data_IF_725389604424
#
_entry.id   IF_725389604424
#
_cell.length_a   1.000
_cell.length_b   1.000
_cell.length_c   1.000
_cell.angle_alpha   90.00
_cell.angle_beta   90.00
_cell.angle_gamma   90.00
#
_symmetry.space_group_name_H-M   'P 1'
#
loop_
_entity.id
_entity.type
_entity.pdbx_description
1 polymer ?
#
# COMPACT_ATOMS: atom_id res chain seq x y z
N UNK A 1 7.93 4.42 17.57
CA UNK A 1 8.15 4.10 16.41
C UNK A 1 7.31 2.73 15.87
N UNK A 2 7.94 1.60 16.82
CA UNK A 2 7.33 0.84 16.58
C UNK A 2 5.34 0.76 16.43
N UNK A 3 4.92 1.23 17.60
CA UNK A 3 3.70 1.23 18.14
C UNK A 3 2.83 2.02 16.54
N UNK A 4 3.48 3.12 15.81
CA UNK A 4 2.94 3.25 14.66
C UNK A 4 3.23 2.28 13.25
N UNK A 5 4.06 1.36 13.47
CA UNK A 5 4.17 0.61 12.71
C UNK A 5 2.77 -0.43 12.54
N UNK A 6 2.93 -0.59 14.35
CA UNK A 6 1.37 -1.71 14.62
C UNK A 6 0.72 -1.06 13.98
N UNK A 7 0.15 0.31 14.52
CA UNK A 7 -0.70 0.77 14.15
C UNK A 7 -1.31 0.31 12.38
N UNK A 8 -0.20 0.93 11.47
CA UNK A 8 -0.11 1.21 10.14
C UNK A 8 -0.68 -0.77 9.91
N UNK A 9 0.09 -1.43 10.46
CA UNK A 9 -0.82 -3.22 10.10
C UNK A 9 -1.81 -3.10 10.25
N UNK A 10 -2.23 -2.86 11.66
CA UNK A 10 -3.70 -3.20 12.00
C UNK A 10 -4.75 -2.42 11.05
N UNK A 11 -4.20 -0.92 10.84
CA UNK A 11 -5.50 -0.42 10.19
C UNK A 11 -5.22 -1.36 8.51
N UNK A 12 -4.09 -1.74 8.09
CA UNK A 12 -4.06 -2.17 6.76
C UNK A 12 -4.89 -3.53 6.84
N UNK A 13 -4.67 -4.19 8.03
CA UNK A 13 -5.69 -5.69 8.26
C UNK A 13 -6.91 -5.12 8.25
N UNK A 14 -7.38 -3.65 9.03
CA UNK A 14 -9.11 -3.50 8.90
C UNK A 14 -9.45 -3.71 7.14
N UNK A 15 -9.01 -2.50 6.55
CA UNK A 15 -8.83 -2.19 5.45
C UNK A 15 -9.12 -3.55 4.30
N UNK A 16 -8.20 -4.06 4.36
CA UNK A 16 -8.30 -5.18 3.56
C UNK A 16 -8.61 -7.08 4.13
N UNK A 17 -9.39 -6.87 5.57
CA UNK A 17 -9.53 -8.18 6.47
C UNK A 17 -8.59 -8.82 6.01
N UNK A 18 -7.15 -8.31 6.61
CA UNK A 18 -6.19 -9.46 6.81
C UNK A 18 -4.96 -10.01 5.23
N UNK A 19 -5.65 -9.78 4.08
CA UNK A 19 -5.11 -10.15 2.89
C UNK A 19 -5.60 -9.54 1.73
N UNK A 20 -4.10 -8.99 1.46
CA UNK A 20 -4.11 -7.96 0.16
C UNK A 20 -4.98 -9.02 -1.40
N UNK A 21 -5.63 -8.56 -1.90
CA UNK A 21 -6.59 -8.87 -3.23
C UNK A 21 -6.79 -8.22 -4.06
N UNK A 22 -6.56 -8.06 -5.21
CA UNK A 22 -7.14 -7.15 -6.42
C UNK A 22 -7.80 -6.18 -6.38
N UNK A 23 -9.48 -6.68 -5.43
CA UNK A 23 -9.89 -5.36 -5.36
C UNK A 23 -9.49 -4.59 -4.07
N UNK A 24 -8.51 -4.81 -3.26
CA UNK A 24 -8.34 -3.93 -2.19
C UNK A 24 -7.04 -3.82 -2.28
N UNK A 25 -5.99 -3.86 -3.84
CA UNK A 25 -5.37 -2.69 -4.03
C UNK A 25 -5.01 -1.42 -4.04
N UNK A 26 -6.60 -0.65 -4.01
CA UNK A 26 -6.83 0.35 -3.99
C UNK A 26 -6.10 1.14 -2.30
N UNK A 27 -6.14 -0.02 -1.18
CA UNK A 27 -5.53 0.34 0.41
C UNK A 27 -4.01 0.77 0.09
N UNK A 28 -3.56 -0.02 -0.36
CA UNK A 28 -2.11 -0.03 -0.33
C UNK A 28 -1.47 1.11 -1.25
N UNK A 29 -2.21 1.37 -2.28
CA UNK A 29 -2.21 2.59 -3.57
C UNK A 29 -2.53 4.06 -2.79
N UNK A 30 -3.46 3.98 -1.94
CA UNK A 30 -3.72 5.31 -1.03
C UNK A 30 -3.01 5.62 0.01
N UNK A 31 -2.30 4.30 0.81
CA UNK A 31 -1.84 4.50 1.70
C UNK A 31 -0.42 4.56 1.59
N UNK A 32 0.58 4.19 0.35
CA UNK A 32 1.88 4.33 0.03
C UNK A 32 2.09 6.33 -0.60
N UNK A 33 0.92 6.62 -1.98
CA UNK A 33 0.36 8.08 -1.90
C UNK A 33 0.80 8.95 -0.34
N UNK A 34 -0.25 8.09 0.77
CA UNK A 34 0.05 9.92 1.44
C UNK A 34 1.07 9.32 2.30
N UNK A 35 1.51 8.24 2.21
CA UNK A 35 2.86 8.47 3.15
C UNK A 35 4.16 9.04 2.28
N UNK A 36 4.17 9.18 1.03
CA UNK A 36 4.75 9.92 0.09
C UNK A 36 4.79 11.38 0.37
N UNK A 37 3.78 11.88 0.45
CA UNK A 37 3.23 13.54 0.79
C UNK A 37 4.06 13.86 2.78
N UNK A 38 3.26 12.37 3.57
CA UNK A 38 4.02 12.58 5.10
C UNK A 38 5.63 13.27 4.71
N UNK A 39 6.39 13.06 3.79
CA UNK A 39 7.59 13.02 3.69
C UNK A 39 7.88 14.87 3.71
N UNK A 40 7.28 15.41 3.09
CA UNK A 40 7.23 16.63 2.65
C UNK A 40 5.98 17.99 3.87
N UNK A 41 5.37 17.01 4.33
CA UNK A 41 3.98 17.77 4.98
C UNK A 41 3.75 16.89 6.66
N UNK A 42 4.01 17.30 7.13
CA UNK A 42 3.05 16.88 8.22
C UNK A 42 2.81 18.31 9.35
N UNK A 43 1.78 18.31 10.55
CA UNK A 43 0.77 17.12 10.18
C UNK A 43 -0.16 16.96 8.41
N UNK A 44 -1.07 16.48 8.18
CA UNK A 44 -1.33 16.32 6.38
C UNK A 44 -2.80 16.76 7.07
N UNK A 45 -3.07 18.19 6.25
CA UNK A 45 -3.97 18.54 5.62
C UNK A 45 -4.69 17.61 4.46
N UNK A 46 -5.77 17.52 3.99
CA UNK A 46 -6.56 17.16 3.47
C UNK A 46 -5.97 17.68 1.63
N UNK A 47 -5.58 18.87 1.55
CA UNK A 47 -5.25 19.33 0.38
C UNK A 47 -3.97 19.16 -0.24
N UNK A 48 -2.66 18.62 0.96
CA UNK A 48 -1.75 18.09 0.64
C UNK A 48 -1.98 16.44 -0.18
N UNK A 49 -3.11 15.62 -0.12
CA UNK A 49 -3.21 14.74 -0.83
C UNK A 49 -4.19 14.46 -1.46
N UNK A 50 -5.42 15.16 -1.50
CA UNK A 50 -6.55 15.12 -2.46
C UNK A 50 -6.64 16.49 -3.07
N UNK A 51 -7.04 16.19 -4.46
CA UNK A 51 -7.40 17.16 -5.26
C UNK A 51 -8.50 18.03 -4.93
N UNK A 52 -8.94 19.26 -5.71
CA UNK A 52 -10.38 19.79 -6.15
C UNK A 52 -11.51 19.18 -6.18
N UNK A 53 -11.28 17.88 -6.80
CA UNK A 53 -12.18 16.76 -7.58
C UNK A 53 -12.42 15.85 -6.62
N UNK A 54 -11.59 15.72 -5.32
CA UNK A 54 -12.25 14.63 -4.38
C UNK A 54 -11.23 13.39 -4.74
N UNK A 55 -9.90 13.48 -5.30
CA UNK A 55 -9.05 12.59 -5.68
C UNK A 55 -7.98 12.35 -4.83
N UNK A 56 -7.52 11.10 -4.45
CA UNK A 56 -6.30 10.85 -3.65
C UNK A 56 -5.14 11.30 -4.81
N UNK A 57 -4.19 12.06 -4.77
CA UNK A 57 -2.51 12.48 -5.31
C UNK A 57 -1.67 10.81 -5.41
N UNK A 58 -2.44 10.57 -6.64
CA UNK A 58 -1.81 8.94 -6.31
C UNK A 58 -1.81 8.86 -8.02
N UNK A 59 -0.97 7.89 -8.39
CA UNK A 59 -0.61 7.59 -9.89
C UNK A 59 -0.06 6.00 -9.84
N UNK A 60 -0.04 5.62 -11.00
CA UNK A 60 0.63 4.27 -11.14
C UNK A 60 1.77 4.30 -10.97
N UNK A 61 2.38 4.88 -11.83
CA UNK A 61 3.84 5.98 -11.89
C UNK A 61 4.64 5.75 -10.77
N UNK A 62 3.78 6.79 -10.06
CA UNK A 62 4.07 7.16 -8.38
C UNK A 62 4.21 5.44 -7.99
N UNK A 63 3.14 4.81 -7.69
CA UNK A 63 3.11 3.67 -6.69
C UNK A 63 4.40 2.68 -7.55
N UNK A 64 4.41 2.56 -8.75
CA UNK A 64 5.66 2.18 -9.04
C UNK A 64 6.83 2.14 -8.44
N UNK A 65 7.03 3.59 -8.78
CA UNK A 65 8.61 4.55 -8.46
C UNK A 65 8.68 3.72 -6.99
N UNK A 66 7.57 4.27 -5.83
CA UNK A 66 7.92 4.03 -4.43
C UNK A 66 7.90 2.13 -4.22
N UNK A 67 7.35 1.37 -4.64
CA UNK A 67 7.68 0.00 -5.41
C UNK A 67 9.14 -0.38 -5.52
N UNK A 68 9.47 0.31 -6.73
CA UNK A 68 10.75 0.08 -7.05
C UNK A 68 11.92 0.48 -6.28
N UNK A 69 11.69 1.47 -5.25
CA UNK A 69 13.47 2.09 -4.17
C UNK A 69 13.13 0.52 -3.23
N UNK A 70 12.05 -0.26 -2.95
CA UNK A 70 12.53 -1.59 -2.13
C UNK A 70 12.64 -2.56 -3.08
N UNK A 71 12.57 -2.20 -4.42
CA UNK A 71 13.33 -3.54 -5.12
C UNK A 71 11.87 -4.66 -5.71
N UNK A 72 10.57 -3.61 -5.77
CA UNK A 72 9.47 -4.93 -6.03
C UNK A 72 9.22 -4.11 -7.70
N UNK A 73 9.73 -4.57 -8.85
CA UNK A 73 9.69 -4.19 -9.98
C UNK A 73 8.69 -4.83 -10.80
N UNK A 74 7.75 -5.83 -10.37
CA UNK A 74 6.58 -6.14 -11.00
C UNK A 74 5.26 -5.05 -10.84
N UNK A 75 4.98 -5.38 -11.84
CA UNK A 75 3.82 -4.67 -12.36
C UNK A 75 2.34 -5.01 -11.39
N UNK A 76 2.39 -3.90 -10.43
CA UNK A 76 1.21 -3.84 -9.46
C UNK A 76 0.21 -3.26 -9.94
N UNK A 77 -0.14 -2.72 -10.72
CA UNK A 77 -1.42 -1.54 -11.31
C UNK A 77 -0.88 -1.10 -12.91
N UNK A 78 -1.41 -1.74 -13.73
CA UNK A 78 -1.59 -0.70 -14.96
C UNK A 78 -2.33 0.70 -15.07
N UNK A 79 -3.52 0.12 -14.35
CA UNK A 79 -4.74 1.15 -14.21
C UNK A 79 -4.17 2.49 -13.67
N UNK A 80 -3.06 2.04 -12.54
CA UNK A 80 -2.89 3.30 -11.74
C UNK A 80 -3.06 3.63 -10.45
N UNK A 81 -4.26 2.87 -10.29
CA UNK A 81 -4.80 3.74 -8.62
C UNK A 81 -5.93 4.42 -9.13
N UNK A 82 -6.98 3.66 -10.00
CA UNK A 82 -8.47 4.73 -9.98
C UNK A 82 -8.59 5.20 -8.75
N UNK A 83 -8.78 6.56 -8.59
CA UNK A 83 -8.91 7.71 -7.81
C UNK A 83 -10.47 6.88 -7.32
N UNK A 84 -10.54 5.94 -6.88
CA UNK A 84 -11.97 5.87 -6.85
C UNK A 84 -12.77 6.37 -4.89
N UNK A 85 -14.21 6.33 -4.46
CA UNK A 85 -13.54 6.74 -3.18
C UNK A 85 -13.92 5.80 -2.29
N UNK A 86 -13.45 4.43 -2.67
CA UNK A 86 -12.67 3.89 -1.52
C UNK A 86 -11.51 4.29 -1.40
N UNK A 87 -10.78 4.49 -2.54
CA UNK A 87 -9.07 5.08 -2.71
C UNK A 87 -9.38 6.58 -1.39
N UNK A 88 -9.92 7.33 -2.07
CA UNK A 88 -10.06 8.44 -1.04
C UNK A 88 -10.81 8.04 0.75
N UNK A 89 -11.77 7.37 0.57
CA UNK A 89 -11.71 6.87 2.07
C UNK A 89 -10.84 6.20 2.84
N UNK A 90 -10.14 5.13 2.20
CA UNK A 90 -9.03 4.52 2.56
C UNK A 90 -7.75 5.93 2.96
N UNK A 91 -7.19 6.44 2.57
CA UNK A 91 -6.29 7.76 2.30
C UNK A 91 -6.91 8.43 3.29
N UNK A 92 -8.13 9.14 3.73
CA UNK A 92 -8.78 9.66 4.96
C UNK A 92 -8.75 9.08 6.34
N UNK A 93 -9.25 7.74 6.11
CA UNK A 93 -8.66 6.97 7.47
C UNK A 93 -7.29 6.82 7.26
N UNK A 94 -6.27 6.25 7.13
CA UNK A 94 -4.70 6.48 7.28
C UNK A 94 -4.05 8.24 7.84
N UNK A 95 -4.78 9.06 6.94
CA UNK A 95 -4.23 10.33 7.57
C UNK A 95 -5.13 10.78 9.08
N UNK A 96 -6.02 10.18 9.26
CA UNK A 96 -6.89 10.60 10.61
C UNK A 96 -6.15 9.75 11.52
N UNK A 97 -5.56 8.24 11.08
CA UNK A 97 -4.70 7.68 12.36
C UNK A 97 -3.28 8.11 12.66
N UNK A 98 -2.70 8.43 11.31
CA UNK A 98 -1.48 9.31 11.55
C UNK A 98 -1.69 10.81 12.29
N UNK A 99 -2.43 11.76 12.09
CA UNK A 99 -3.01 12.74 12.83
C UNK A 99 -3.25 13.34 14.26
N UNK A 100 -3.93 11.43 14.27
CA UNK A 100 -4.18 11.52 16.11
C UNK A 100 -3.57 10.57 16.52
N UNK A 101 -2.45 9.79 16.11
CA UNK A 101 -1.20 9.10 17.05
C UNK A 101 -0.83 9.72 18.05
N UNK A 102 -0.89 8.88 18.86
CA UNK A 102 -0.10 9.43 19.99
C UNK A 102 1.83 10.01 19.63
N UNK A 103 2.18 9.54 18.65
CA UNK A 103 3.28 9.97 18.11
C UNK A 103 3.37 11.40 17.04
N UNK A 104 2.05 11.95 17.06
CA UNK A 104 2.50 12.90 15.82
C UNK A 104 2.82 14.56 16.77
N UNK A 105 3.03 14.14 17.68
CA UNK A 105 4.09 15.28 18.34
C UNK A 105 5.38 15.44 18.05
N UNK A 106 5.75 14.57 17.95
CA UNK A 106 7.31 13.44 17.42
C UNK A 106 7.38 13.62 15.97
N UNK A 107 6.51 13.38 15.30
CA UNK A 107 6.44 13.44 13.82
C UNK A 107 6.85 14.80 13.30
N UNK A 108 6.15 15.88 14.05
CA UNK A 108 5.87 17.09 13.73
C UNK A 108 7.42 17.75 13.73
N UNK A 109 7.83 17.07 14.98
CA UNK A 109 9.11 17.91 15.15
C UNK A 109 10.07 17.11 14.37
N UNK A 110 9.97 15.92 13.92
CA UNK A 110 11.22 15.67 12.93
C UNK A 110 11.71 16.37 12.12
N UNK A 111 12.63 16.62 11.37
CA UNK A 111 13.15 17.12 10.14
C UNK A 111 13.17 16.51 9.39
N UNK A 112 13.18 17.24 7.89
CA UNK A 112 12.43 16.50 7.01
C UNK A 112 13.12 14.93 6.73
N UNK A 113 14.46 14.74 7.06
CA UNK A 113 15.46 13.50 6.81
C UNK A 113 14.48 12.26 7.31
N UNK A 114 14.64 13.03 9.21
CA UNK A 114 14.35 11.86 9.80
C UNK A 114 13.09 11.23 9.70
N UNK A 115 12.15 12.19 9.30
CA UNK A 115 10.49 11.82 8.71
C UNK A 115 10.72 11.05 7.35
N UNK A 116 11.60 11.43 6.67
CA UNK A 116 11.59 10.74 5.26
C UNK A 116 12.16 8.52 5.82
N UNK A 117 12.93 8.68 6.91
CA UNK A 117 13.18 7.70 7.03
C UNK A 117 12.20 6.99 8.05
N UNK A 118 11.00 7.71 8.75
CA UNK A 118 9.89 6.83 9.46
C UNK A 118 9.21 6.67 8.11
N UNK A 119 8.90 7.46 7.03
CA UNK A 119 7.89 7.27 6.08
C UNK A 119 8.60 5.91 5.01
N UNK A 120 9.97 5.82 4.84
CA UNK A 120 10.44 4.52 4.35
C UNK A 120 9.77 3.53 5.12
N UNK A 121 10.20 3.37 6.30
CA UNK A 121 10.00 2.19 7.48
C UNK A 121 8.47 1.67 6.88
N UNK A 122 7.61 2.71 7.53
CA UNK A 122 5.79 2.64 7.11
C UNK A 122 5.87 1.86 5.18
N UNK A 123 6.31 2.54 4.72
CA UNK A 123 6.33 2.48 3.04
C UNK A 123 6.61 0.58 2.93
N UNK A 124 7.83 0.56 3.61
CA UNK A 124 8.21 -0.99 3.86
C UNK A 124 7.33 -2.19 4.08
N UNK A 125 6.52 -1.89 5.06
CA UNK A 125 5.17 -2.45 5.60
C UNK A 125 4.40 -3.25 4.63
N UNK A 126 3.36 -1.59 4.12
CA UNK A 126 2.94 -2.12 2.56
C UNK A 126 3.81 -2.58 1.52
N UNK A 127 4.80 -2.75 1.24
CA UNK A 127 5.30 -3.29 0.28
C UNK A 127 5.47 -4.62 0.59
N UNK A 128 5.81 -5.20 1.80
CA UNK A 128 5.71 -6.60 1.99
C UNK A 128 4.50 -7.09 1.88
N UNK A 129 3.50 -6.27 2.32
CA UNK A 129 2.05 -7.29 1.71
C UNK A 129 1.83 -7.34 0.66
N UNK A 130 2.82 -6.11 -0.73
CA UNK A 130 2.63 -6.06 -2.07
C UNK A 130 3.37 -7.67 -2.28
N UNK A 131 4.72 -7.85 -1.46
CA UNK A 131 5.89 -8.88 -2.15
C UNK A 131 4.69 -10.30 -2.08
N UNK A 132 4.10 -10.16 -0.99
CA UNK A 132 3.25 -11.50 -0.29
C UNK A 132 2.26 -11.92 -1.34
N UNK A 133 1.73 -10.72 -1.69
CA UNK A 133 0.60 -10.95 -2.87
C UNK A 133 1.29 -11.37 -4.32
N UNK A 134 1.93 -11.07 -4.69
CA UNK A 134 2.48 -11.43 -5.67
C UNK A 134 3.18 -12.70 -5.80
N UNK A 135 3.78 -13.19 -4.57
CA UNK A 135 4.76 -14.59 -4.15
C UNK A 135 3.08 -15.58 -4.43
N UNK A 136 2.27 -15.62 -3.71
CA UNK A 136 0.90 -16.05 -3.83
C UNK A 136 -0.05 -15.94 -4.92
N UNK A 137 0.45 -15.06 -5.67
CA UNK A 137 -0.13 -15.29 -7.42
C UNK A 137 0.63 -16.19 -8.16
N UNK A 138 2.40 -16.06 -7.92
CA UNK A 138 2.90 -16.43 -8.56
C UNK A 138 2.60 -18.62 -8.12
N UNK A 139 2.71 -18.74 -6.89
CA UNK A 139 2.29 -20.10 -6.57
C UNK A 139 1.02 -20.49 -7.04
N UNK A 140 0.40 -19.85 -6.84
CA UNK A 140 -1.19 -20.57 -7.58
C UNK A 140 -1.03 -20.73 -8.93
N UNK A 141 -0.03 -19.95 -9.58
CA UNK A 141 0.03 -19.75 -11.45
C UNK A 141 1.09 -21.31 -11.18
N UNK A 142 1.93 -21.67 -10.57
CA UNK A 142 2.78 -23.26 -10.80
C UNK A 142 2.23 -23.99 -10.45
N UNK A 143 1.07 -23.93 -9.39
CA UNK A 143 0.34 -25.54 -9.10
C UNK A 143 -0.62 -25.15 -10.29
N UNK A 144 -1.57 -24.32 -10.82
CA UNK A 144 -2.05 -24.63 -12.26
C UNK A 144 -0.94 -24.62 -13.57
N UNK A 145 -0.85 -25.68 -14.05
CA UNK A 145 0.27 -26.17 -14.59
C UNK A 145 -0.67 -27.01 -15.99
N UNK A 146 -1.51 -26.59 -16.42
CA UNK A 146 -2.13 -27.54 -17.58
C UNK A 146 -1.72 -28.39 -18.40
N UNK A 147 -0.20 -28.09 -18.60
CA UNK A 147 0.86 -28.93 -19.03
C UNK A 147 1.19 -30.43 -18.60
N UNK A 148 0.64 -30.33 -17.39
CA UNK A 148 0.83 -31.68 -16.79
C UNK A 148 -0.50 -32.86 -17.42
N UNK A 149 -0.50 -33.49 -18.25
CA UNK A 149 -1.61 -33.87 -18.57
C UNK A 149 -2.27 -35.06 -17.30
N UNK A 150 -3.52 -34.38 -16.86
CA UNK A 150 -4.21 -35.68 -15.66
C UNK A 150 -3.70 -36.98 -16.64
N UNK A 151 -2.88 -37.99 -16.36
CA UNK A 151 -3.20 -39.46 -17.05
C UNK A 151 -4.50 -40.15 -17.40
N UNK A 152 -5.27 -40.14 -17.82
CA UNK A 152 -6.31 -40.94 -18.18
C UNK A 152 -5.90 -42.27 -18.69
N UNK A 153 -6.04 -42.87 -17.25
CA UNK A 153 -5.56 -44.27 -17.59
C UNK A 153 -6.98 -44.83 -17.90
N UNK A 154 -7.60 -45.28 -19.34
CA UNK A 154 -8.17 -45.83 -19.68
C UNK A 154 -7.65 -47.20 -19.91
N UNK A 155 -8.13 -48.05 -19.00
CA UNK A 155 -8.29 -49.57 -19.14
C UNK A 155 -9.02 -50.11 -18.93
N UNK A 156 -9.95 -50.48 -19.72
CA UNK A 156 -10.45 -51.83 -20.39
C UNK A 156 -11.21 -52.41 -18.98
#
# INVERSE_FOLDING_TARGET
MNELIQALEEWFHEQTSGVLTPNKRYVVCAGLAVLEHMKDHYPLDREHYVTEKSQVHTSGPLIQEILRRFGETREFTREGGRTTRATLAAAESLVELLNNHPCHRELQGLSAKDRSEVVRQLQAVLVAHVRRYFDEQQRLRVEFDPARPVSHSIGE
#
